data_IF_848354516746
#
_entry.id   IF_848354516746
#
_cell.length_a   1.000
_cell.length_b   1.000
_cell.length_c   1.000
_cell.angle_alpha   90.00
_cell.angle_beta   90.00
_cell.angle_gamma   90.00
#
_symmetry.space_group_name_H-M   'P 1'
#
loop_
_entity.id
_entity.type
_entity.pdbx_description
1 polymer ?
#
# COMPACT_ATOMS: atom_id res chain seq x y z
N UNK A 1 -0.31 7.72 28.84
CA UNK A 1 -0.15 6.32 28.07
C UNK A 1 -1.01 5.76 29.30
N UNK A 2 -2.48 5.13 28.39
CA UNK A 2 -3.10 4.20 29.40
C UNK A 2 -2.62 2.98 29.54
N UNK A 3 -2.35 2.72 30.66
CA UNK A 3 -1.60 1.83 31.72
C UNK A 3 -1.97 0.00 31.09
N UNK A 4 -3.48 -0.06 29.72
CA UNK A 4 -3.54 -1.39 29.14
C UNK A 4 -2.52 -1.38 28.10
N UNK A 5 -2.02 -0.75 27.24
CA UNK A 5 -1.09 -0.85 26.49
C UNK A 5 0.58 -0.09 25.89
N UNK A 6 0.90 -1.07 27.29
CA UNK A 6 2.24 -0.83 27.36
C UNK A 6 2.79 -1.72 26.47
N UNK A 7 4.24 -1.91 26.12
CA UNK A 7 4.77 -2.85 25.80
C UNK A 7 4.94 -3.94 26.11
N UNK A 8 5.37 -4.02 27.70
CA UNK A 8 5.07 -5.75 27.88
C UNK A 8 3.77 -6.21 27.95
N UNK A 9 2.98 -5.67 28.47
CA UNK A 9 1.59 -6.36 28.25
C UNK A 9 1.02 -6.68 26.49
N UNK A 10 1.43 -5.83 26.01
CA UNK A 10 1.45 -6.19 24.47
C UNK A 10 1.79 -7.65 24.09
N UNK A 11 3.50 -7.52 24.62
CA UNK A 11 4.20 -8.76 24.08
C UNK A 11 4.06 -9.63 25.26
N UNK A 12 3.40 -10.13 26.02
CA UNK A 12 2.78 -10.98 26.59
C UNK A 12 1.85 -11.67 26.00
N UNK A 13 0.32 -10.44 25.50
CA UNK A 13 -0.31 -11.09 24.97
C UNK A 13 -0.02 -11.41 23.59
N UNK A 14 1.05 -11.19 22.71
CA UNK A 14 1.40 -11.37 21.40
C UNK A 14 2.01 -12.80 22.06
N UNK A 15 2.96 -13.36 22.51
CA UNK A 15 3.22 -15.06 23.14
C UNK A 15 1.91 -15.54 23.82
N UNK A 16 1.05 -15.24 24.04
CA UNK A 16 -0.28 -16.09 24.54
C UNK A 16 -1.04 -16.55 22.81
N UNK A 17 -0.81 -15.48 21.94
CA UNK A 17 -1.79 -15.78 20.58
C UNK A 17 -1.01 -16.55 19.53
N UNK A 18 0.07 -16.72 19.57
CA UNK A 18 0.89 -17.30 19.06
C UNK A 18 1.76 -18.67 19.57
N UNK A 19 1.15 -19.01 21.25
CA UNK A 19 1.71 -20.17 20.83
C UNK A 19 0.49 -21.34 20.34
N UNK A 20 1.24 -22.65 20.82
CA UNK A 20 0.94 -23.52 20.08
C UNK A 20 -0.45 -24.27 20.58
N UNK A 21 -1.39 -24.83 20.53
CA UNK A 21 -2.92 -24.78 20.93
C UNK A 21 -3.23 -25.48 22.37
N UNK A 22 -2.02 -26.72 22.26
CA UNK A 22 -2.20 -27.23 23.53
C UNK A 22 -1.46 -26.08 24.94
N UNK A 23 -0.57 -25.22 24.62
CA UNK A 23 -0.18 -24.69 25.54
C UNK A 23 -1.05 -23.45 26.38
N UNK A 24 -1.99 -22.82 25.68
CA UNK A 24 -2.78 -22.46 26.00
C UNK A 24 -4.76 -22.43 25.73
N UNK A 25 -5.09 -22.33 27.10
CA UNK A 25 -6.55 -22.24 26.51
C UNK A 25 -7.06 -21.38 25.99
N UNK A 26 -8.01 -21.50 25.41
CA UNK A 26 -9.38 -20.99 24.50
C UNK A 26 -10.00 -19.20 25.19
N UNK A 27 -10.14 -19.40 26.20
CA UNK A 27 -10.53 -18.11 27.03
C UNK A 27 -9.44 -17.42 27.28
N UNK A 28 -7.95 -17.70 27.44
CA UNK A 28 -6.84 -16.98 27.75
C UNK A 28 -6.54 -16.23 26.51
N UNK A 29 -6.48 -17.47 25.41
CA UNK A 29 -6.28 -16.63 24.02
C UNK A 29 -7.06 -15.37 23.61
N UNK A 30 -8.44 -15.51 23.76
CA UNK A 30 -9.69 -14.74 23.67
C UNK A 30 -9.28 -13.52 24.61
N UNK A 31 -8.91 -13.74 25.84
CA UNK A 31 -8.82 -12.28 26.63
C UNK A 31 -7.07 -11.82 25.90
N UNK A 32 -6.35 -12.63 25.02
CA UNK A 32 -4.99 -11.98 24.78
C UNK A 32 -5.48 -10.67 23.46
N UNK A 33 -6.81 -12.11 22.57
CA UNK A 33 -7.07 -11.11 21.32
C UNK A 33 -7.68 -9.43 21.87
N UNK A 34 -8.68 -9.97 22.58
CA UNK A 34 -9.93 -8.78 23.14
C UNK A 34 -8.73 -7.27 23.25
N UNK A 35 -7.24 -7.42 24.25
CA UNK A 35 -6.63 -6.77 23.83
C UNK A 35 -6.48 -6.01 22.49
N UNK A 36 -6.04 -6.29 21.73
CA UNK A 36 -5.49 -6.24 20.78
C UNK A 36 -7.04 -5.46 19.60
N UNK A 37 -8.13 -6.09 20.17
CA UNK A 37 -9.06 -5.84 19.48
C UNK A 37 -9.25 -4.31 20.03
N UNK A 38 -9.31 -4.24 21.30
CA UNK A 38 -9.34 -2.82 21.94
C UNK A 38 -8.21 -1.45 21.71
N UNK A 39 -6.67 -2.05 21.96
CA UNK A 39 -5.96 -1.31 21.31
C UNK A 39 -6.26 -0.67 20.05
N UNK A 40 -6.36 -1.14 18.79
CA UNK A 40 -6.81 -0.70 17.97
C UNK A 40 -7.91 0.08 17.55
N UNK A 41 -9.24 0.25 18.84
CA UNK A 41 -10.21 1.11 19.13
C UNK A 41 -9.57 2.82 19.63
N UNK A 42 -8.17 2.31 20.46
CA UNK A 42 -7.91 3.52 21.02
C UNK A 42 -7.86 4.85 19.89
N UNK A 43 -7.91 6.01 20.29
CA UNK A 43 -7.93 6.89 19.78
C UNK A 43 -6.75 7.59 19.40
N UNK A 44 -6.35 8.26 18.48
CA UNK A 44 -4.88 8.77 18.33
C UNK A 44 -3.79 7.96 18.42
N UNK A 45 -3.81 6.69 18.02
CA UNK A 45 -2.59 5.85 18.41
C UNK A 45 -1.07 5.87 17.81
N UNK A 46 -1.05 6.86 17.45
CA UNK A 46 -0.02 7.45 16.49
C UNK A 46 1.78 7.52 17.09
N UNK A 47 1.32 7.84 18.41
CA UNK A 47 2.87 8.10 19.28
C UNK A 47 3.27 7.09 20.01
N UNK A 48 1.91 5.99 20.54
CA UNK A 48 1.94 4.84 20.91
C UNK A 48 2.85 3.64 20.22
N UNK A 49 1.85 3.76 18.42
CA UNK A 49 2.55 2.84 17.32
C UNK A 49 3.82 3.08 17.05
N UNK A 50 4.20 4.06 17.05
CA UNK A 50 6.34 4.47 16.60
C UNK A 50 6.79 3.98 17.97
N UNK A 51 6.42 4.59 19.13
CA UNK A 51 7.06 3.58 20.19
C UNK A 51 6.98 2.13 20.17
N UNK A 52 5.95 1.29 19.84
CA UNK A 52 5.87 -0.21 19.93
C UNK A 52 6.64 -0.47 18.49
N UNK A 53 6.72 0.31 17.42
CA UNK A 53 7.66 0.09 15.98
C UNK A 53 9.20 -0.20 16.39
N UNK A 54 9.46 1.21 17.38
CA UNK A 54 10.79 1.37 17.14
C UNK A 54 11.68 0.63 18.43
N UNK A 55 10.79 0.36 19.60
CA UNK A 55 11.22 -0.32 20.92
C UNK A 55 10.78 -1.62 21.05
N UNK A 56 9.82 -2.72 20.08
CA UNK A 56 9.29 -4.16 20.39
C UNK A 56 10.15 -4.87 19.38
N UNK A 57 11.02 -5.89 19.58
CA UNK A 57 11.47 -7.61 19.22
C UNK A 57 10.62 -7.94 18.60
N UNK A 58 9.06 -8.08 19.03
CA UNK A 58 8.03 -8.75 18.81
C UNK A 58 7.01 -8.34 17.75
N UNK A 59 7.55 -9.17 16.46
CA UNK A 59 6.74 -9.09 15.03
C UNK A 59 5.16 -9.08 14.91
N UNK A 60 4.99 -9.34 15.49
CA UNK A 60 3.51 -9.77 15.91
C UNK A 60 2.76 -8.12 16.53
N UNK A 61 3.91 -7.68 17.04
CA UNK A 61 3.01 -6.43 18.05
C UNK A 61 3.52 -5.45 16.92
N UNK A 62 4.91 -5.43 16.52
CA UNK A 62 4.87 -4.28 15.35
C UNK A 62 3.87 -4.69 14.22
N UNK A 63 3.07 -5.83 13.91
CA UNK A 63 2.15 -5.76 12.66
C UNK A 63 1.35 -5.16 13.52
N UNK A 64 0.68 -5.37 14.74
CA UNK A 64 -0.26 -4.73 14.99
C UNK A 64 -0.71 -3.28 15.13
N UNK A 65 0.60 -2.49 15.45
CA UNK A 65 0.96 -1.32 15.71
C UNK A 65 0.52 -0.66 14.10
N UNK A 66 1.02 -1.29 13.17
CA UNK A 66 0.70 -0.79 11.68
C UNK A 66 -0.88 -1.04 11.34
N UNK A 67 -1.37 -1.91 11.92
CA UNK A 67 -2.89 -2.43 11.82
C UNK A 67 -3.26 -1.36 12.84
N UNK A 68 -3.49 -0.70 13.75
CA UNK A 68 -3.40 -0.02 14.35
C UNK A 68 -3.62 1.44 13.90
N UNK A 69 -2.44 1.96 13.20
CA UNK A 69 -2.53 3.30 12.46
C UNK A 69 -3.18 2.88 11.70
N UNK A 70 -3.64 2.01 10.45
CA UNK A 70 -4.10 1.92 8.97
C UNK A 70 -5.61 1.92 9.19
N UNK A 71 -6.04 1.96 11.18
CA UNK A 71 -7.65 1.43 11.15
C UNK A 71 -7.71 3.29 11.74
N UNK A 72 -7.03 3.61 12.20
CA UNK A 72 -6.81 4.41 13.33
C UNK A 72 -6.89 6.09 12.35
N UNK A 73 -5.92 6.01 11.06
CA UNK A 73 -6.03 7.00 10.08
C UNK A 73 -6.98 7.50 9.78
N UNK A 74 -7.75 6.21 9.32
CA UNK A 74 -8.96 6.57 8.67
C UNK A 74 -10.40 7.52 9.26
N UNK A 75 -10.03 6.28 10.37
CA UNK A 75 -11.12 7.01 11.51
C UNK A 75 -10.86 8.84 11.26
N UNK A 76 -9.74 8.91 11.95
CA UNK A 76 -9.28 10.39 12.36
C UNK A 76 -9.08 11.16 11.61
N UNK A 77 -9.05 10.94 9.81
CA UNK A 77 -8.28 11.63 9.00
C UNK A 77 -8.70 13.26 8.86
N UNK A 78 -9.80 13.60 9.02
CA UNK A 78 -10.36 14.61 8.86
C UNK A 78 -10.12 15.97 10.39
N UNK A 79 -9.71 15.15 11.08
CA UNK A 79 -9.63 15.71 12.91
C UNK A 79 -8.02 15.84 12.82
N UNK A 80 -7.34 14.97 11.96
CA UNK A 80 -5.76 15.30 11.63
C UNK A 80 -5.12 16.41 11.05
N UNK A 81 -4.31 17.36 11.62
CA UNK A 81 -3.45 18.39 11.07
C UNK A 81 -2.84 17.64 9.67
N UNK A 82 -2.59 18.15 8.62
CA UNK A 82 -1.92 17.66 7.07
C UNK A 82 -0.52 17.35 7.63
N UNK A 83 0.47 18.24 8.52
CA UNK A 83 1.56 18.23 9.13
C UNK A 83 1.58 16.54 9.73
N UNK A 84 0.69 16.45 10.70
CA UNK A 84 0.79 15.12 11.49
C UNK A 84 0.64 13.99 10.60
N UNK A 85 0.25 14.05 9.39
CA UNK A 85 -0.28 12.96 8.36
C UNK A 85 1.42 12.61 7.61
N UNK A 86 1.88 13.69 7.40
CA UNK A 86 2.91 14.02 6.47
C UNK A 86 4.12 13.08 7.23
N UNK A 87 3.71 13.84 8.84
CA UNK A 87 5.43 13.33 9.40
C UNK A 87 4.83 11.51 9.87
N UNK A 88 3.83 11.42 9.92
CA UNK A 88 3.29 9.85 10.00
C UNK A 88 4.08 8.74 8.63
N UNK A 89 3.66 9.33 7.39
CA UNK A 89 4.00 8.63 6.14
C UNK A 89 5.68 8.38 6.02
N UNK A 90 6.19 9.67 6.55
CA UNK A 90 7.93 9.83 6.18
C UNK A 90 8.35 9.15 7.16
N UNK A 91 7.41 8.87 8.60
CA UNK A 91 8.22 8.17 9.57
C UNK A 91 8.06 6.38 9.02
N UNK A 92 6.86 5.84 8.52
CA UNK A 92 6.59 4.84 8.36
C UNK A 92 7.74 4.80 7.05
N UNK A 93 7.81 5.56 5.67
CA UNK A 93 8.77 5.16 4.87
C UNK A 93 10.16 4.93 5.02
N UNK A 94 10.68 5.49 6.52
CA UNK A 94 12.08 6.07 6.88
C UNK A 94 12.40 4.54 7.48
N UNK A 95 11.42 3.87 8.61
CA UNK A 95 11.26 2.95 9.25
C UNK A 95 11.40 1.81 8.12
N UNK A 96 10.55 1.41 7.23
CA UNK A 96 10.84 0.21 6.66
C UNK A 96 12.25 0.14 5.79
N UNK A 97 12.65 1.52 5.30
CA UNK A 97 13.72 1.66 4.34
C UNK A 97 14.59 1.02 5.52
N UNK A 98 15.19 1.91 6.56
CA UNK A 98 16.76 1.53 7.20
C UNK A 98 16.31 0.32 8.05
N UNK A 99 14.91 -0.80 8.59
CA UNK A 99 15.40 -2.01 8.79
C UNK A 99 15.18 -2.84 8.17
N UNK A 100 15.82 -2.83 7.44
CA UNK A 100 16.50 -4.04 6.36
C UNK A 100 16.06 -5.64 6.78
N UNK A 101 15.97 -6.10 8.31
CA UNK A 101 15.85 -7.43 8.95
C UNK A 101 14.65 -7.21 9.08
N UNK A 102 13.39 -6.63 8.92
CA UNK A 102 12.35 -6.55 9.21
C UNK A 102 11.16 -7.86 8.02
N UNK A 103 10.61 -8.97 9.50
CA UNK A 103 10.08 -9.48 9.03
C UNK A 103 8.79 -9.22 7.46
N UNK A 104 8.65 -10.21 6.36
CA UNK A 104 8.55 -9.45 5.54
C UNK A 104 6.92 -9.75 5.34
N UNK A 105 5.98 -9.80 6.59
CA UNK A 105 4.55 -9.89 6.59
C UNK A 105 4.29 -8.04 7.12
N UNK A 106 5.27 -8.24 8.50
CA UNK A 106 5.85 -6.30 8.63
C UNK A 106 5.36 -5.26 7.79
N UNK A 107 6.77 -6.31 6.82
CA UNK A 107 7.28 -5.02 5.85
C UNK A 107 6.14 -4.63 4.44
N UNK A 108 5.65 -5.61 4.35
CA UNK A 108 3.91 -5.86 3.87
C UNK A 108 3.18 -5.07 4.29
N UNK A 109 2.50 -4.98 5.41
CA UNK A 109 1.88 -4.23 6.17
C UNK A 109 2.02 -2.64 6.24
N UNK A 110 3.39 -2.57 6.39
CA UNK A 110 3.75 -0.82 6.47
C UNK A 110 3.78 -0.04 4.89
N UNK A 111 3.76 -1.00 3.66
CA UNK A 111 3.75 -0.80 2.27
C UNK A 111 2.19 -0.86 2.15
N UNK A 112 1.09 -1.09 2.38
CA UNK A 112 0.01 -1.23 2.72
C UNK A 112 -0.61 0.05 3.45
N UNK A 113 -0.33 0.37 4.43
CA UNK A 113 -0.80 1.84 5.46
C UNK A 113 0.07 2.69 4.64
N UNK A 114 1.34 2.83 3.99
CA UNK A 114 1.36 4.05 3.46
C UNK A 114 0.63 3.83 2.21
N UNK A 115 0.27 2.81 1.38
CA UNK A 115 -0.32 2.87 0.06
C UNK A 115 -1.96 3.82 -0.11
N UNK A 116 -2.83 2.81 1.95
CA UNK A 116 -3.76 3.35 1.94
C UNK A 116 -3.93 5.77 2.29
N UNK A 117 -2.56 6.08 3.08
CA UNK A 117 -2.67 7.26 3.64
C UNK A 117 -2.60 7.75 1.80
N UNK A 118 -1.31 7.26 1.35
CA UNK A 118 -1.53 8.05 -0.28
C UNK A 118 -2.87 8.58 -0.99
N UNK A 119 -3.51 7.25 -0.90
CA UNK A 119 -5.15 7.01 -1.34
C UNK A 119 -6.00 7.61 -0.75
N UNK A 120 -6.22 8.46 0.35
CA UNK A 120 -6.72 9.42 1.50
C UNK A 120 -6.28 10.36 0.70
N UNK A 121 -5.39 10.51 0.80
CA UNK A 121 -5.04 12.01 0.41
C UNK A 121 -4.79 12.44 -0.92
N UNK A 122 -5.08 11.61 -1.94
CA UNK A 122 -4.87 11.95 -3.49
C UNK A 122 -5.82 13.19 -3.89
N UNK A 123 -6.88 12.92 -3.44
CA UNK A 123 -8.04 13.52 -3.70
C UNK A 123 -7.93 15.35 -2.96
N UNK A 124 -7.11 15.17 -1.74
CA UNK A 124 -7.58 16.36 -1.45
C UNK A 124 -6.78 17.93 -1.71
N UNK A 125 -7.54 18.65 -1.87
CA UNK A 125 -6.57 19.65 -2.50
C UNK A 125 -5.62 20.50 -2.02
N UNK A 126 -5.92 20.46 -0.20
CA UNK A 126 -5.12 20.95 0.51
C UNK A 126 -3.70 20.01 0.88
N UNK A 127 -3.49 18.83 0.17
CA UNK A 127 -2.71 17.87 0.83
C UNK A 127 -1.68 17.93 -0.72
N UNK A 128 -0.79 18.20 -0.46
CA UNK A 128 0.65 18.40 -1.44
C UNK A 128 0.79 17.08 -2.07
N UNK A 129 0.19 16.08 -0.87
CA UNK A 129 0.41 14.54 -0.95
C UNK A 129 0.32 13.91 -2.70
N UNK A 130 -0.15 14.53 -3.46
CA UNK A 130 -0.67 14.37 -5.22
C UNK A 130 0.37 14.30 -5.64
N UNK A 131 1.00 15.46 -6.06
CA UNK A 131 2.73 15.76 -6.66
C UNK A 131 3.94 15.23 -6.41
N UNK A 132 4.17 14.52 -4.99
CA UNK A 132 5.40 13.87 -4.55
C UNK A 132 5.22 11.79 -4.51
N UNK A 133 3.78 11.25 -4.99
CA UNK A 133 4.51 10.22 -4.94
C UNK A 133 5.31 9.88 -5.38
N UNK A 134 6.11 10.22 -5.99
CA UNK A 134 7.44 9.89 -6.79
C UNK A 134 8.64 10.09 -6.22
N UNK A 135 8.11 11.44 -6.00
CA UNK A 135 9.22 12.06 -5.11
C UNK A 135 10.03 11.91 -4.05
N UNK A 136 9.17 10.84 -3.55
CA UNK A 136 9.49 10.06 -2.05
C UNK A 136 10.80 8.97 -2.18
N UNK A 137 12.20 9.86 -2.49
CA UNK A 137 13.09 9.39 -2.94
C UNK A 137 13.35 7.60 -3.05
N UNK A 138 13.22 7.05 -4.12
CA UNK A 138 13.14 5.73 -4.94
C UNK A 138 12.08 4.64 -3.93
N UNK A 139 10.81 5.23 -4.44
CA UNK A 139 10.06 4.07 -4.32
C UNK A 139 10.51 2.21 -4.64
N UNK A 140 10.27 2.07 -3.37
CA UNK A 140 11.13 0.52 -3.08
C UNK A 140 9.96 -0.22 -4.11
N UNK A 141 10.21 -1.49 -4.73
CA UNK A 141 9.13 -1.98 -5.26
C UNK A 141 7.90 -2.65 -4.47
N UNK A 142 8.17 -2.71 -3.64
CA UNK A 142 7.33 -3.25 -2.45
C UNK A 142 5.95 -2.15 -2.24
N UNK A 143 6.43 -0.67 -2.49
CA UNK A 143 5.49 0.31 -2.42
C UNK A 143 4.40 0.47 -3.60
N UNK A 144 4.98 0.29 -4.86
CA UNK A 144 4.45 0.24 -5.78
C UNK A 144 3.49 -1.08 -6.05
N UNK A 145 3.99 -2.09 -5.68
CA UNK A 145 2.97 -3.10 -5.41
C UNK A 145 1.78 -2.89 -4.22
N UNK A 146 1.95 -2.05 -3.48
CA UNK A 146 0.72 -1.77 -2.87
C UNK A 146 -0.09 -0.45 -3.15
N UNK A 147 0.46 0.09 -3.67
CA UNK A 147 0.05 1.35 -4.75
C UNK A 147 -1.04 1.02 -5.96
N UNK A 148 -0.39 -0.18 -6.63
CA UNK A 148 -1.13 -0.23 -7.69
C UNK A 148 -2.67 -1.47 -6.69
N UNK A 149 -1.96 -2.19 -6.72
CA UNK A 149 -3.17 -2.93 -5.28
C UNK A 149 -4.29 -2.48 -4.53
N UNK A 150 -3.56 -1.62 -3.87
CA UNK A 150 -4.53 -0.79 -3.22
C UNK A 150 -5.70 0.22 -4.21
N UNK A 151 -5.16 1.09 -5.48
CA UNK A 151 -5.72 1.25 -6.25
C UNK A 151 -6.73 0.67 -7.52
N UNK A 152 -6.19 -0.47 -7.53
CA UNK A 152 -7.33 -1.38 -8.18
C UNK A 152 -8.15 -1.52 -7.62
N UNK A 153 -8.18 -1.74 -6.34
CA UNK A 153 -9.75 -2.38 -5.50
C UNK A 153 -10.70 -1.54 -5.20
N UNK A 154 -11.45 -1.52 -6.35
CA UNK A 154 -12.45 -0.73 -6.60
C UNK A 154 -14.12 -1.20 -5.78
N UNK A 155 -13.56 -2.76 -5.90
CA UNK A 155 -15.02 -3.83 -5.48
C UNK A 155 -14.86 -3.86 -4.09
N UNK A 156 -14.27 -3.61 -3.51
CA UNK A 156 -13.92 -4.02 -1.90
C UNK A 156 -14.27 -2.73 -0.95
N UNK A 157 -15.32 -2.49 -0.66
CA UNK A 157 -16.29 -1.61 0.19
C UNK A 157 -15.66 -2.37 1.54
N UNK A 158 -15.88 -3.56 1.67
CA UNK A 158 -15.79 -3.76 3.10
C UNK A 158 -14.57 -3.47 3.82
N UNK A 159 -14.23 -2.62 4.63
CA UNK A 159 -13.81 -2.37 5.61
C UNK A 159 -12.49 -1.02 5.83
N UNK A 160 -12.07 -0.40 4.23
CA UNK A 160 -11.61 0.45 4.18
C UNK A 160 -12.06 1.94 4.39
N UNK A 161 -13.65 2.15 4.82
CA UNK A 161 -14.02 3.79 5.63
C UNK A 161 -14.12 4.63 4.36
N UNK A 162 -14.17 3.83 3.17
CA UNK A 162 -14.13 4.88 1.87
C UNK A 162 -15.90 4.29 1.20
N UNK A 163 -16.24 5.20 0.39
CA UNK A 163 -17.05 5.38 -0.44
C UNK A 163 -16.56 4.67 -1.80
N UNK A 164 -17.86 3.93 -2.49
CA UNK A 164 -17.42 3.73 -3.68
C UNK A 164 -17.01 4.75 -4.62
N UNK A 165 -17.82 5.98 -4.93
CA UNK A 165 -17.62 7.05 -5.39
C UNK A 165 -15.63 7.27 -5.08
N UNK A 166 -15.32 7.42 -3.67
CA UNK A 166 -14.15 7.93 -3.88
C UNK A 166 -13.48 6.79 -4.43
N UNK A 167 -13.85 6.02 -3.94
CA UNK A 167 -12.36 4.36 -4.52
C UNK A 167 -12.61 4.62 -6.26
N UNK A 168 -13.89 5.30 -7.31
CA UNK A 168 -13.82 5.10 -8.18
C UNK A 168 -12.93 6.65 -8.87
N UNK A 169 -13.03 7.74 -8.37
CA UNK A 169 -12.52 8.65 -8.66
C UNK A 169 -10.72 8.87 -8.19
N UNK A 170 -10.34 8.18 -7.38
CA UNK A 170 -9.00 7.28 -6.97
C UNK A 170 -8.30 6.85 -8.03
N UNK A 171 -9.27 5.94 -8.56
CA UNK A 171 -8.64 5.31 -9.49
C UNK A 171 -8.03 5.95 -10.78
N UNK A 172 -9.27 6.50 -11.31
CA UNK A 172 -9.98 7.08 -12.65
C UNK A 172 -8.15 8.65 -12.40
N UNK A 173 -8.37 9.03 -11.38
CA UNK A 173 -6.92 10.23 -10.99
C UNK A 173 -5.52 8.92 -10.87
N UNK A 174 -5.44 7.98 -10.22
CA UNK A 174 -4.21 7.46 -10.81
C UNK A 174 -4.01 6.89 -12.23
N UNK A 175 -4.90 6.64 -12.83
CA UNK A 175 -4.63 6.11 -14.48
C UNK A 175 -4.49 7.78 -14.89
N UNK A 176 -5.24 8.16 -14.65
CA UNK A 176 -4.66 9.49 -15.79
C UNK A 176 -3.28 10.39 -14.99
N UNK A 177 -2.57 10.14 -14.28
CA UNK A 177 -1.22 10.91 -13.12
C UNK A 177 -0.61 9.89 -13.17
N UNK A 178 -0.84 8.67 -12.77
CA UNK A 178 0.50 8.08 -12.16
C UNK A 178 0.52 6.63 -12.94
N UNK A 179 -0.30 5.89 -13.24
CA UNK A 179 -0.31 4.60 -13.73
C UNK A 179 1.01 4.52 -14.76
N UNK A 180 0.83 5.62 -15.82
CA UNK A 180 1.96 5.54 -16.97
C UNK A 180 3.50 5.79 -16.17
N UNK A 181 2.99 6.45 -15.08
CA UNK A 181 4.80 6.93 -14.86
C UNK A 181 4.93 5.64 -14.04
N UNK A 182 4.35 4.79 -13.49
CA UNK A 182 4.49 3.32 -12.59
C UNK A 182 5.06 2.31 -13.79
N UNK A 183 4.73 2.42 -15.01
CA UNK A 183 4.81 1.64 -15.80
C UNK A 183 6.36 1.63 -16.41
N UNK A 184 6.62 3.63 -16.38
CA UNK A 184 7.47 3.74 -17.02
C UNK A 184 8.71 3.62 -16.01
N UNK A 185 8.50 3.64 -14.94
CA UNK A 185 9.71 2.87 -13.84
C UNK A 185 10.08 1.66 -13.57
N UNK A 186 9.25 1.07 -13.77
CA UNK A 186 9.01 -0.44 -13.66
C UNK A 186 9.99 -0.95 -15.02
N UNK A 187 9.35 -0.29 -16.10
CA UNK A 187 10.30 -0.56 -17.48
C UNK A 187 12.07 -0.25 -17.23
N UNK A 188 12.01 0.76 -16.59
CA UNK A 188 13.80 1.30 -15.99
C UNK A 188 14.17 0.25 -15.42
N UNK A 189 13.82 -0.07 -14.14
CA UNK A 189 14.57 -1.39 -13.13
C UNK A 189 14.57 -2.02 -14.26
N UNK A 190 13.44 -2.88 -14.94
CA UNK A 190 14.07 -4.19 -15.71
C UNK A 190 14.86 -3.57 -16.85
N UNK A 191 15.12 -3.01 -17.22
CA UNK A 191 16.08 -2.08 -18.61
C UNK A 191 17.77 -2.64 -17.66
N UNK A 192 17.63 -1.91 -16.19
CA UNK A 192 18.64 -2.15 -15.45
C UNK A 192 19.22 -3.35 -15.03
N UNK A 193 18.11 -4.53 -14.43
CA UNK A 193 18.71 -5.69 -14.74
C UNK A 193 19.34 -6.60 -15.57
N UNK A 194 18.54 -6.15 -17.05
CA UNK A 194 18.56 -7.02 -18.36
C UNK A 194 20.53 -6.25 -18.73
N UNK A 195 20.90 -5.35 -17.83
CA UNK A 195 22.19 -4.96 -17.75
C UNK A 195 23.65 -5.59 -16.74
N UNK A 196 22.58 -6.40 -16.30
CA UNK A 196 23.56 -7.04 -15.26
C UNK A 196 24.48 -8.39 -16.00
N UNK A 197 25.60 -8.86 -15.45
CA UNK A 197 25.97 -10.23 -15.74
C UNK A 197 25.30 -11.09 -15.11
N UNK A 198 24.82 -12.68 -16.13
CA UNK A 198 24.27 -13.73 -16.11
C UNK A 198 25.49 -14.36 -15.53
N UNK A 199 25.27 -15.31 -14.78
CA UNK A 199 24.01 -15.72 -14.06
C UNK A 199 23.60 -14.82 -13.21
N UNK A 200 22.13 -14.74 -12.60
CA UNK A 200 21.85 -14.00 -10.97
C UNK A 200 22.02 -14.48 -9.82
N UNK A 201 22.57 -14.39 -9.03
CA UNK A 201 22.40 -14.57 -7.53
C UNK A 201 20.67 -14.61 -6.84
N UNK A 202 20.82 -15.21 -6.13
CA UNK A 202 19.19 -15.22 -5.49
C UNK A 202 18.48 -14.02 -4.63
N UNK A 203 19.40 -13.12 -4.72
CA UNK A 203 18.66 -11.94 -4.08
C UNK A 203 17.93 -10.89 -5.45
N UNK A 204 18.97 -11.65 -6.38
CA UNK A 204 18.81 -10.66 -7.62
C UNK A 204 17.63 -11.37 -8.43
N UNK A 205 17.40 -12.34 -8.78
CA UNK A 205 16.17 -13.65 -9.24
C UNK A 205 15.41 -12.95 -8.34
N UNK A 206 15.12 -12.71 -6.65
CA UNK A 206 13.66 -12.37 -6.14
C UNK A 206 13.09 -11.13 -6.65
N UNK A 207 14.12 -10.04 -6.78
CA UNK A 207 14.05 -8.51 -7.38
C UNK A 207 13.55 -8.97 -8.86
N UNK A 208 14.23 -9.71 -9.43
CA UNK A 208 13.35 -9.77 -10.83
C UNK A 208 11.96 -10.12 -11.03
N UNK A 209 12.17 -11.17 -9.81
CA UNK A 209 10.19 -11.88 -10.55
C UNK A 209 9.22 -11.08 -9.35
N UNK A 210 9.96 -9.88 -8.50
CA UNK A 210 8.76 -8.61 -7.92
C UNK A 210 8.58 -7.95 -9.34
N UNK A 211 9.25 -7.61 -10.06
CA UNK A 211 9.40 -6.85 -10.96
C UNK A 211 8.96 -7.25 -12.19
N UNK A 212 8.92 -8.15 -12.42
CA UNK A 212 8.05 -9.22 -13.40
C UNK A 212 6.62 -8.97 -12.84
N UNK A 213 6.56 -9.62 -11.95
CA UNK A 213 4.82 -9.19 -11.60
C UNK A 213 4.27 -8.08 -11.12
N UNK A 214 5.13 -6.83 -10.65
CA UNK A 214 4.51 -5.77 -10.99
C UNK A 214 4.22 -5.15 -11.92
N UNK A 215 5.10 -5.47 -13.17
CA UNK A 215 4.75 -5.43 -14.55
C UNK A 215 3.32 -6.14 -15.45
N UNK A 216 3.46 -7.57 -14.55
CA UNK A 216 2.30 -8.17 -14.98
C UNK A 216 0.49 -7.54 -13.96
N UNK A 217 0.73 -6.80 -13.27
CA UNK A 217 -0.25 -6.62 -12.74
C UNK A 217 -0.48 -5.31 -13.22
N UNK A 218 0.21 -4.52 -13.84
CA UNK A 218 0.01 -2.82 -15.05
C UNK A 218 -0.62 -3.18 -15.90
N UNK A 219 -0.13 -4.53 -16.82
CA UNK A 219 -0.55 -4.67 -17.86
C UNK A 219 -1.80 -5.07 -18.28
N UNK A 220 -2.08 -5.87 -16.61
CA UNK A 220 -3.58 -6.54 -16.82
C UNK A 220 -4.54 -5.82 -15.86
N UNK A 221 -4.41 -4.54 -15.87
CA UNK A 221 -4.51 -3.47 -15.29
C UNK A 221 -6.20 -2.71 -15.97
N UNK A 222 -7.63 -3.07 -15.12
CA UNK A 222 -8.62 -2.94 -15.78
C UNK A 222 -9.27 -1.30 -15.58
N UNK A 223 -9.12 -0.65 -16.83
CA UNK A 223 -9.35 0.27 -16.55
C UNK A 223 -11.21 0.66 -16.55
N UNK A 224 -11.29 2.24 -16.04
CA UNK A 224 -12.62 2.19 -15.79
C UNK A 224 -13.08 3.24 -16.99
N UNK A 225 -13.98 2.88 -17.29
CA UNK A 225 -14.85 3.72 -19.10
C UNK A 225 -15.70 4.86 -18.80
N UNK A 226 -15.39 5.66 -19.31
CA UNK A 226 -16.35 7.13 -18.77
C UNK A 226 -18.12 6.42 -19.01
N UNK A 227 -18.37 5.46 -19.61
CA UNK A 227 -19.45 4.77 -19.83
C UNK A 227 -19.79 4.33 -18.17
N UNK A 228 -18.74 3.68 -17.30
CA UNK A 228 -19.34 2.84 -16.11
C UNK A 228 -19.56 3.88 -15.11
N UNK A 229 -19.45 5.55 -15.58
CA UNK A 229 -19.61 6.78 -14.55
C UNK A 229 -21.09 7.16 -14.93
N UNK A 230 -21.24 6.96 -16.15
CA UNK A 230 -23.01 7.51 -16.89
C UNK A 230 -24.27 7.37 -15.63
N UNK A 231 -24.35 6.23 -15.20
CA UNK A 231 -25.19 5.81 -13.97
C UNK A 231 -24.97 6.60 -12.87
N UNK A 232 -24.19 7.57 -12.86
CA UNK A 232 -23.71 8.16 -11.52
C UNK A 232 -23.16 9.59 -11.73
N UNK A 233 -24.00 10.22 -12.06
CA UNK A 233 -24.22 11.67 -11.79
C UNK A 233 -23.96 12.37 -13.12
N UNK A 234 -24.45 13.08 -14.25
CA UNK A 234 -24.64 13.79 -15.08
C UNK A 234 -23.69 15.43 -14.45
N UNK A 235 -22.14 15.36 -15.20
CA UNK A 235 -21.67 16.98 -15.47
C UNK A 235 -20.70 16.69 -17.03
N UNK A 236 -20.58 18.08 -17.39
CA UNK A 236 -19.94 18.00 -18.98
C UNK A 236 -19.17 18.82 -18.44
N UNK A 237 -17.67 18.51 -18.98
CA UNK A 237 -16.36 19.19 -19.14
C UNK A 237 -15.23 18.18 -19.41
N UNK A 238 -14.66 18.45 -20.62
CA UNK A 238 -13.23 17.81 -20.72
C UNK A 238 -12.86 16.61 -20.72
N UNK A 239 -14.02 16.06 -22.22
CA UNK A 239 -13.11 14.69 -22.68
C UNK A 239 -12.11 15.36 -23.92
N UNK A 240 -10.89 15.35 -23.38
CA UNK A 240 -9.75 15.34 -24.63
C UNK A 240 -8.16 14.60 -24.16
N UNK A 241 -8.24 14.07 -22.97
CA UNK A 241 -6.61 13.66 -22.52
C UNK A 241 -6.97 12.21 -22.58
N UNK A 242 -8.27 11.27 -22.77
CA UNK A 242 -8.16 9.72 -22.40
C UNK A 242 -8.00 8.66 -23.62
N UNK A 243 -7.95 9.72 -25.17
CA UNK A 243 -7.63 9.14 -26.26
C UNK A 243 -6.29 8.51 -26.56
N UNK A 244 -5.32 9.02 -25.53
CA UNK A 244 -4.24 8.74 -26.13
C UNK A 244 -3.44 7.68 -25.70
N UNK A 245 -3.67 7.02 -24.24
CA UNK A 245 -3.28 5.95 -23.84
C UNK A 245 -3.70 4.68 -23.91
N UNK A 246 -5.09 4.48 -24.54
CA UNK A 246 -5.72 3.63 -25.53
C UNK A 246 -4.88 3.26 -26.50
N UNK A 247 -4.43 4.03 -27.60
CA UNK A 247 -3.93 4.18 -28.72
C UNK A 247 -2.28 3.19 -28.39
N UNK A 248 -1.66 3.75 -26.91
CA UNK A 248 -0.56 3.53 -27.14
C UNK A 248 -0.54 2.20 -26.87
N UNK A 249 -1.39 1.49 -25.78
CA UNK A 249 -1.69 0.16 -25.51
C UNK A 249 -1.88 -0.59 -27.00
N UNK A 250 -2.85 -0.21 -27.71
CA UNK A 250 -3.30 -0.59 -28.36
C UNK A 250 -1.68 -0.95 -29.90
N UNK A 251 -0.81 0.15 -29.76
CA UNK A 251 0.06 0.08 -30.55
C UNK A 251 1.10 -1.12 -30.07
N UNK A 252 1.10 -1.19 -28.75
CA UNK A 252 1.85 -2.51 -27.98
C UNK A 252 0.95 -3.88 -28.48
N UNK A 253 0.06 -4.02 -28.22
CA UNK A 253 -0.45 -5.08 -28.37
C UNK A 253 -1.00 -5.64 -30.04
N UNK A 254 -0.63 -4.68 -30.80
CA UNK A 254 -0.77 -4.78 -32.51
C UNK A 254 0.79 -5.39 -32.55
N UNK A 255 1.98 -4.82 -31.72
CA UNK A 255 3.42 -5.14 -32.53
C UNK A 255 4.21 -6.74 -31.80
N UNK A 256 3.19 -6.78 -30.46
CA UNK A 256 3.29 -8.56 -30.29
C UNK A 256 2.93 -9.26 -31.28
N UNK A 257 2.30 -8.95 -32.38
CA UNK A 257 1.35 -9.97 -32.99
C UNK A 257 2.42 -10.16 -34.61
N UNK A 258 3.72 -9.90 -34.20
CA UNK A 258 4.77 -9.97 -35.47
C UNK A 258 6.07 -10.27 -34.76
N UNK A 259 6.20 -10.86 -33.77
CA UNK A 259 7.17 -11.41 -33.27
C UNK A 259 7.43 -13.21 -32.75
N UNK A 260 7.03 -13.49 -33.63
CA UNK A 260 7.16 -15.67 -34.15
C UNK A 260 8.00 -15.54 -35.24
N UNK A 261 9.03 -16.69 -35.08
CA UNK A 261 10.26 -17.40 -36.28
C UNK A 261 11.08 -16.58 -36.64
N UNK A 262 12.04 -16.24 -35.94
CA UNK A 262 13.31 -16.98 -36.64
C UNK A 262 13.98 -17.93 -35.27
N UNK A 263 14.28 -19.08 -35.86
CA UNK A 263 15.22 -20.03 -35.23
C UNK A 263 16.31 -19.89 -35.62
#
# INVERSE_FOLDING_TARGET
METKFRLPVLEECAKVLLAAPNVVTKDVRKEAEKVFLEFRKTAFPYETCRFLLENSRNNFVQFQAVCTIKTSILREWTCLPTTTIEQLRLFLLNYVTTNLSLTPYVREEIFRALALIIKRGILDTENTTSSKIFDEQLIACGLLTALLNEFSNHNKTCGTGFTWDFHSRCKLHFEAYHLHQTLLFTLQILNNIVQLTTPYSGDELLVVTRVLSLADDILHWTFLTPTDILCSVSCPCDLAVGFNIVILLFYFRFSQSRIFVVV
#
